data_IF_791904349731
#
_entry.id   IF_791904349731
#
_cell.length_a   1.000
_cell.length_b   1.000
_cell.length_c   1.000
_cell.angle_alpha   90.00
_cell.angle_beta   90.00
_cell.angle_gamma   90.00
#
_symmetry.space_group_name_H-M   'P 1'
#
loop_
_entity.id
_entity.type
_entity.pdbx_description
1 polymer ?
#
# COMPACT_ATOMS: atom_id res chain seq x y z
N UNK A 1 9.23 -11.97 19.38
CA UNK A 1 9.21 -12.78 17.95
C UNK A 1 10.64 -12.31 17.43
N UNK A 2 11.74 -12.95 16.92
CA UNK A 2 12.87 -12.55 16.31
C UNK A 2 12.80 -11.50 14.77
N UNK A 3 13.59 -10.56 14.55
CA UNK A 3 13.54 -10.31 13.36
C UNK A 3 13.23 -10.81 12.10
N UNK A 4 14.42 -12.37 12.13
CA UNK A 4 14.10 -13.07 11.04
C UNK A 4 12.37 -13.58 10.90
N UNK A 5 12.05 -13.79 11.62
CA UNK A 5 10.19 -14.92 11.89
C UNK A 5 9.60 -13.73 11.21
N UNK A 6 9.72 -12.32 11.88
CA UNK A 6 8.83 -10.94 11.17
C UNK A 6 9.14 -11.00 9.60
N UNK A 7 10.07 -11.04 9.20
CA UNK A 7 11.01 -10.91 7.83
C UNK A 7 9.77 -11.82 7.19
N UNK A 8 9.74 -12.67 7.50
CA UNK A 8 9.33 -14.03 6.47
C UNK A 8 7.57 -14.10 6.27
N UNK A 9 7.32 -13.69 8.24
CA UNK A 9 5.47 -13.69 8.24
C UNK A 9 5.16 -12.77 7.22
N UNK A 10 5.94 -11.37 6.86
CA UNK A 10 5.66 -10.09 5.70
C UNK A 10 6.05 -10.87 4.46
N UNK A 11 6.75 -11.82 4.22
CA UNK A 11 7.50 -12.34 2.82
C UNK A 11 6.39 -12.78 2.79
N UNK A 12 5.34 -14.24 3.51
CA UNK A 12 4.11 -14.92 3.05
C UNK A 12 2.91 -14.07 2.69
N UNK A 13 3.13 -12.85 3.61
CA UNK A 13 1.51 -12.30 3.50
C UNK A 13 1.86 -11.40 1.86
N UNK A 14 2.90 -10.77 1.45
CA UNK A 14 3.17 -10.32 0.17
C UNK A 14 2.66 -11.58 -0.63
N UNK A 15 3.49 -12.34 -0.95
CA UNK A 15 2.91 -13.47 -1.40
C UNK A 15 1.93 -14.10 -1.81
N UNK A 16 0.91 -14.29 -0.94
CA UNK A 16 -0.41 -14.84 -0.26
C UNK A 16 -1.37 -13.34 -1.23
N UNK A 17 -1.14 -12.36 -1.08
CA UNK A 17 -1.58 -11.45 -2.00
C UNK A 17 -1.26 -10.67 -3.17
N UNK A 18 -0.10 -11.44 -3.51
CA UNK A 18 0.90 -10.69 -5.05
C UNK A 18 -0.22 -11.27 -6.42
N UNK A 19 -0.84 -12.47 -6.32
CA UNK A 19 -1.65 -12.89 -6.69
C UNK A 19 -2.95 -12.86 -6.93
N UNK A 20 -3.39 -12.03 -6.00
CA UNK A 20 -4.85 -11.24 -5.53
C UNK A 20 -4.46 -9.86 -6.59
N UNK A 21 -3.28 -9.23 -6.23
CA UNK A 21 -3.26 -7.71 -6.56
C UNK A 21 -2.84 -7.87 -8.05
N UNK A 22 -2.38 -9.35 -8.64
CA UNK A 22 -2.15 -9.09 -9.67
C UNK A 22 -3.77 -9.46 -11.08
N UNK A 23 -4.36 -10.07 -9.74
CA UNK A 23 -5.76 -9.86 -10.46
C UNK A 23 -6.53 -9.08 -10.69
N UNK A 24 -6.40 -8.48 -9.36
CA UNK A 24 -7.23 -7.14 -9.24
C UNK A 24 -6.74 -5.78 -10.21
N UNK A 25 -5.28 -5.57 -10.23
CA UNK A 25 -4.86 -4.86 -10.90
C UNK A 25 -4.99 -5.34 -12.87
N UNK A 26 -5.58 -6.43 -13.15
CA UNK A 26 -5.28 -6.69 -14.40
C UNK A 26 -7.08 -6.07 -14.86
N UNK A 27 -8.19 -6.64 -13.41
CA UNK A 27 -9.81 -6.34 -13.70
C UNK A 27 -9.91 -4.73 -13.53
N UNK A 28 -8.73 -3.76 -12.57
CA UNK A 28 -9.30 -2.61 -12.74
C UNK A 28 -8.63 -1.90 -13.93
N UNK A 29 -7.79 -2.35 -14.73
CA UNK A 29 -6.59 -1.88 -15.88
C UNK A 29 -8.08 -1.84 -17.44
N UNK A 30 -9.05 -3.38 -17.27
CA UNK A 30 -9.99 -3.46 -18.42
C UNK A 30 -10.84 -2.76 -18.34
N UNK A 31 -11.38 -2.40 -17.07
CA UNK A 31 -12.57 -1.40 -16.14
C UNK A 31 -11.91 -0.22 -16.88
N UNK A 32 -10.86 0.35 -16.72
CA UNK A 32 -10.38 1.83 -17.04
C UNK A 32 -10.39 2.35 -18.07
N UNK A 33 -10.11 0.86 -18.91
CA UNK A 33 -10.10 1.25 -20.38
C UNK A 33 -11.98 1.08 -21.20
N UNK A 34 -12.59 0.49 -20.39
CA UNK A 34 -13.91 0.43 -20.66
C UNK A 34 -14.70 1.58 -20.29
N UNK A 35 -14.05 2.44 -19.59
CA UNK A 35 -14.78 3.93 -18.82
C UNK A 35 -14.05 4.66 -19.51
N UNK A 36 -13.19 4.63 -20.41
CA UNK A 36 -12.38 5.68 -21.28
C UNK A 36 -12.49 5.65 -22.50
N UNK A 37 -13.42 4.71 -22.87
CA UNK A 37 -14.13 4.62 -24.43
C UNK A 37 -15.54 4.99 -24.40
N UNK A 38 -15.53 4.68 -23.14
CA UNK A 38 -17.56 5.25 -22.90
C UNK A 38 -17.84 6.57 -22.46
N UNK A 39 -16.45 7.46 -22.10
CA UNK A 39 -16.68 8.71 -21.57
C UNK A 39 -17.79 8.68 -20.04
N UNK A 40 -17.78 7.76 -19.75
CA UNK A 40 -19.04 7.36 -18.55
C UNK A 40 -18.46 8.17 -17.38
N UNK A 41 -19.53 9.20 -16.65
CA UNK A 41 -19.38 10.04 -15.37
C UNK A 41 -19.17 9.00 -14.08
N UNK A 42 -19.22 7.46 -14.34
CA UNK A 42 -18.96 6.52 -13.32
C UNK A 42 -17.63 6.45 -13.13
N UNK A 43 -16.65 6.92 -13.97
CA UNK A 43 -15.42 6.52 -13.92
C UNK A 43 -14.68 6.98 -12.36
N UNK A 44 -15.44 8.03 -12.18
CA UNK A 44 -14.81 8.52 -10.47
C UNK A 44 -14.89 7.77 -9.49
N UNK A 45 -15.74 6.39 -9.19
CA UNK A 45 -16.03 5.24 -9.19
C UNK A 45 -14.39 4.42 -8.87
N UNK A 46 -13.95 3.97 -9.80
CA UNK A 46 -13.05 3.76 -10.37
C UNK A 46 -11.71 3.70 -9.14
N UNK A 47 -11.05 4.79 -8.87
CA UNK A 47 -10.35 4.84 -7.97
C UNK A 47 -10.66 4.80 -6.52
N UNK A 48 -11.65 4.69 -5.89
CA UNK A 48 -12.78 4.34 -5.05
C UNK A 48 -12.99 2.74 -4.48
N UNK A 49 -12.73 2.26 -5.72
CA UNK A 49 -13.21 1.02 -5.23
C UNK A 49 -11.36 0.33 -5.27
N UNK A 50 -10.39 0.85 -5.94
CA UNK A 50 -9.17 0.80 -5.64
C UNK A 50 -8.59 1.12 -4.39
N UNK A 51 -9.55 2.20 -3.85
CA UNK A 51 -8.60 2.70 -2.38
C UNK A 51 -9.81 2.10 -1.38
N UNK A 52 -10.96 1.75 -1.72
CA UNK A 52 -11.23 0.03 -0.93
C UNK A 52 -10.46 -1.26 -0.75
N UNK A 53 -9.90 -1.49 -1.56
CA UNK A 53 -9.21 -2.59 -1.51
C UNK A 53 -7.79 -2.26 -1.08
N UNK A 54 -7.10 -1.47 -1.29
CA UNK A 54 -5.90 -0.89 -0.80
C UNK A 54 -6.16 -0.97 1.02
N UNK A 55 -6.90 -0.01 1.74
CA UNK A 55 -7.74 0.22 2.74
C UNK A 55 -7.97 -0.97 3.40
N UNK A 56 -8.37 -1.84 2.89
CA UNK A 56 -8.93 -3.26 3.50
C UNK A 56 -7.50 -4.72 3.10
N UNK A 57 -6.46 -4.23 2.65
CA UNK A 57 -5.04 -4.96 2.34
C UNK A 57 -4.14 -3.95 3.26
N UNK A 58 -3.84 -2.69 4.08
CA UNK A 58 -3.26 -2.37 5.09
C UNK A 58 -4.14 -2.56 5.96
N UNK A 59 -5.57 -2.74 6.10
CA UNK A 59 -6.34 -3.47 7.73
C UNK A 59 -5.27 -4.46 7.95
N UNK A 60 -5.39 -5.52 7.09
CA UNK A 60 -4.89 -7.12 7.04
C UNK A 60 -3.72 -6.89 7.69
N UNK A 61 -2.72 -6.08 6.96
CA UNK A 61 -1.40 -5.82 7.42
C UNK A 61 -1.17 -4.81 8.67
N UNK A 62 -1.79 -4.62 8.82
CA UNK A 62 -1.99 -3.56 10.04
C UNK A 62 -2.25 -4.85 11.38
N UNK A 63 -3.09 -5.75 11.15
CA UNK A 63 -3.69 -6.75 12.16
C UNK A 63 -2.13 -7.93 12.11
N UNK A 64 -1.70 -8.05 11.42
CA UNK A 64 -0.64 -8.99 11.11
C UNK A 64 1.07 -8.47 12.16
N UNK A 65 1.12 -6.86 11.82
CA UNK A 65 2.20 -6.12 12.64
C UNK A 65 1.82 -6.17 13.82
N UNK A 66 0.38 -6.04 14.14
CA UNK A 66 -0.01 -5.82 15.59
C UNK A 66 0.78 -7.03 16.40
N UNK A 67 0.70 -8.72 15.84
CA UNK A 67 0.95 -9.49 15.99
C UNK A 67 2.38 -9.85 16.61
N UNK A 68 3.14 -8.62 15.72
CA UNK A 68 4.82 -8.64 16.36
C UNK A 68 4.90 -8.61 17.61
N UNK A 69 4.66 -7.42 17.85
CA UNK A 69 4.87 -6.55 19.36
C UNK A 69 3.32 -6.56 20.44
N UNK A 70 3.63 -6.25 21.91
CA UNK A 70 2.41 -6.38 22.24
C UNK A 70 2.39 -5.08 23.42
N UNK A 71 3.73 -4.09 22.83
CA UNK A 71 3.46 -2.86 23.12
C UNK A 71 2.32 -1.90 22.23
N UNK A 72 1.89 -1.26 23.56
CA UNK A 72 0.59 -0.30 23.17
C UNK A 72 0.89 0.83 22.65
N UNK A 73 1.91 1.43 22.67
CA UNK A 73 2.68 2.80 21.64
C UNK A 73 3.40 2.17 20.26
N UNK A 74 3.55 1.04 20.01
CA UNK A 74 3.73 0.44 19.04
C UNK A 74 2.37 0.11 17.93
N UNK A 75 1.10 -0.26 18.45
CA UNK A 75 0.01 -0.65 18.15
C UNK A 75 -0.67 0.63 18.20
N UNK A 76 -0.46 1.62 18.73
CA UNK A 76 -0.92 3.24 18.48
C UNK A 76 -0.59 3.77 17.42
N UNK A 77 0.65 4.04 16.99
CA UNK A 77 1.54 4.33 15.64
C UNK A 77 0.71 3.51 14.46
N UNK A 78 0.53 2.09 15.05
CA UNK A 78 -0.13 1.67 13.74
C UNK A 78 -1.26 1.66 13.54
N UNK A 79 -2.37 1.89 14.14
CA UNK A 79 -3.58 2.52 14.15
C UNK A 79 -3.69 4.03 14.24
N UNK A 80 -2.36 4.88 13.67
CA UNK A 80 -2.68 6.18 13.22
C UNK A 80 -2.53 5.97 12.01
N UNK A 81 -1.45 5.20 11.57
CA UNK A 81 -1.07 5.36 10.56
C UNK A 81 -2.38 4.44 9.71
N UNK A 82 -2.92 3.58 9.91
CA UNK A 82 -4.13 2.88 9.08
C UNK A 82 -5.25 3.78 9.24
N UNK A 83 -5.30 5.07 10.32
CA UNK A 83 -6.42 5.76 10.43
C UNK A 83 -5.92 7.20 9.06
N UNK A 84 -5.16 7.79 9.29
CA UNK A 84 -4.60 8.32 7.51
C UNK A 84 -5.40 7.74 6.79
N UNK A 85 -4.98 6.44 7.04
CA UNK A 85 -5.33 5.48 5.05
C UNK A 85 -6.99 5.85 5.21
N UNK A 86 -7.42 5.13 6.47
CA UNK A 86 -9.09 5.89 6.47
C UNK A 86 -9.46 6.92 6.42
N UNK A 87 -8.97 7.98 6.77
CA UNK A 87 -9.28 9.31 6.60
C UNK A 87 -9.60 9.38 5.35
N UNK A 88 -8.62 9.18 4.46
CA UNK A 88 -8.52 9.63 2.68
C UNK A 88 -9.46 8.64 1.86
N UNK A 89 -9.84 7.40 2.69
CA UNK A 89 -10.43 6.68 1.99
C UNK A 89 -12.58 7.64 2.12
N UNK A 90 -12.58 8.03 3.63
CA UNK A 90 -13.83 8.67 3.63
C UNK A 90 -13.28 10.14 3.10
N UNK A 91 -12.82 10.71 2.67
CA UNK A 91 -12.70 11.86 1.93
C UNK A 91 -12.90 11.96 0.76
N UNK A 92 -12.54 10.54 0.17
CA UNK A 92 -13.08 10.15 -1.42
C UNK A 92 -14.68 9.99 -1.41
N UNK A 93 -14.89 8.91 -0.61
CA UNK A 93 -16.21 9.16 -0.65
C UNK A 93 -17.56 10.28 -0.90
N UNK A 94 -16.49 11.41 0.44
CA UNK A 94 -17.21 12.65 0.89
C UNK A 94 -17.07 13.33 -1.47
N UNK A 95 -15.94 13.43 -1.90
CA UNK A 95 -15.94 13.93 -3.24
C UNK A 95 -16.67 13.12 -4.07
N UNK A 96 -16.89 11.45 -3.89
CA UNK A 96 -17.96 10.75 -4.63
C UNK A 96 -19.07 11.79 -4.76
N UNK A 97 -19.62 11.61 -3.60
CA UNK A 97 -20.78 12.61 -3.55
C UNK A 97 -21.07 14.07 -3.56
N UNK A 98 -20.16 14.81 -3.78
CA UNK A 98 -20.24 16.12 -3.79
C UNK A 98 -20.28 15.87 -5.83
N UNK A 99 -19.32 15.50 -6.19
CA UNK A 99 -19.61 15.06 -7.82
C UNK A 99 -20.88 14.62 -8.37
N UNK A 100 -21.67 13.64 -7.58
CA UNK A 100 -23.32 13.38 -7.98
C UNK A 100 -24.17 14.23 -7.70
N UNK A 101 -23.65 15.60 -6.88
CA UNK A 101 -24.61 16.54 -6.69
C UNK A 101 -24.67 17.54 -7.65
N UNK A 102 -23.87 17.12 -8.30
CA UNK A 102 -23.42 18.81 -9.84
C UNK A 102 -21.95 19.45 -9.25
N UNK A 103 -21.64 19.15 -8.12
CA UNK A 103 -20.66 20.07 -7.13
C UNK A 103 -18.95 19.86 -7.79
N UNK A 104 -18.31 20.86 -8.50
CA UNK A 104 -17.19 20.67 -8.98
C UNK A 104 -16.01 20.09 -8.34
N UNK A 105 -15.38 19.10 -8.61
CA UNK A 105 -14.82 18.64 -7.67
C UNK A 105 -13.04 18.93 -7.61
N UNK A 106 -13.30 19.61 -8.77
CA UNK A 106 -11.67 19.96 -9.96
C UNK A 106 -10.86 20.61 -8.80
N UNK A 107 -11.47 21.71 -7.72
CA UNK A 107 -10.62 22.81 -7.10
C UNK A 107 -10.27 21.41 -5.50
N UNK A 108 -11.21 20.72 -5.26
CA UNK A 108 -10.78 20.11 -4.18
C UNK A 108 -10.02 19.16 -4.45
N UNK A 109 -10.07 17.82 -5.32
CA UNK A 109 -8.98 17.05 -6.04
C UNK A 109 -7.59 18.19 -5.53
N UNK A 110 -7.53 19.13 -6.57
CA UNK A 110 -5.63 19.97 -6.51
C UNK A 110 -5.74 19.81 -5.27
N UNK A 111 -5.97 20.57 -4.29
CA UNK A 111 -5.72 20.72 -2.77
C UNK A 111 -5.48 19.54 -2.31
N UNK A 112 -6.38 18.13 -2.28
CA UNK A 112 -6.18 16.77 -1.75
C UNK A 112 -4.69 16.68 -2.45
N UNK A 113 -4.25 16.51 -3.66
CA UNK A 113 -3.07 16.56 -3.83
C UNK A 113 -2.21 17.29 -3.44
N UNK A 114 -1.99 18.40 -3.01
CA UNK A 114 -1.22 19.10 -2.87
C UNK A 114 -0.98 18.88 -1.80
N UNK A 115 -1.74 18.99 -0.63
CA UNK A 115 -1.96 18.76 0.53
C UNK A 115 -1.53 17.30 1.19
N UNK A 116 -2.29 16.57 0.47
CA UNK A 116 -2.96 15.37 1.23
C UNK A 116 -1.85 14.20 0.32
N UNK A 117 -1.02 14.73 -1.00
CA UNK A 117 -0.48 13.56 -1.61
C UNK A 117 1.19 13.62 -0.68
N UNK A 118 1.45 14.61 0.08
CA UNK A 118 2.56 15.04 0.98
C UNK A 118 2.57 13.77 1.66
N UNK A 119 1.75 14.38 2.54
CA UNK A 119 0.59 13.96 4.42
C UNK A 119 1.21 11.91 3.93
N UNK A 120 0.34 11.50 2.76
CA UNK A 120 -0.02 10.10 2.63
C UNK A 120 1.85 9.76 2.71
N UNK A 121 2.72 10.43 2.21
CA UNK A 121 3.84 9.32 2.16
C UNK A 121 5.14 10.02 2.98
N UNK A 122 4.82 11.09 3.53
CA UNK A 122 5.76 11.73 5.02
C UNK A 122 5.51 10.83 6.52
N UNK A 123 4.07 11.10 6.43
CA UNK A 123 3.43 10.36 7.78
C UNK A 123 3.91 8.72 7.92
N UNK A 124 3.43 8.23 7.19
CA UNK A 124 4.20 6.26 6.80
C UNK A 124 5.51 6.26 7.04
N UNK A 125 6.27 7.35 6.41
CA UNK A 125 8.04 7.14 6.80
C UNK A 125 8.29 7.70 8.13
N UNK A 126 7.42 8.90 8.78
CA UNK A 126 7.63 9.21 10.18
C UNK A 126 7.31 7.95 11.35
N UNK A 127 6.71 7.68 11.03
CA UNK A 127 5.49 6.32 11.95
C UNK A 127 6.80 5.51 11.55
N UNK A 128 7.36 4.57 10.30
CA UNK A 128 8.35 3.95 10.31
C UNK A 128 9.37 4.12 11.36
N UNK A 129 9.78 5.28 11.15
CA UNK A 129 11.64 5.75 11.87
C UNK A 129 10.84 5.82 13.68
N UNK A 130 9.60 6.25 13.70
CA UNK A 130 9.15 5.94 15.12
C UNK A 130 9.24 4.38 15.50
N UNK A 131 8.36 3.74 14.91
CA UNK A 131 8.18 2.09 15.20
C UNK A 131 10.04 1.74 15.50
N UNK A 132 10.94 2.18 14.77
CA UNK A 132 12.08 1.10 14.67
C UNK A 132 13.16 2.00 16.18
N UNK A 133 12.62 3.17 15.95
CA UNK A 133 13.14 3.80 17.69
C UNK A 133 12.55 2.84 19.06
N UNK A 134 11.33 2.35 18.95
CA UNK A 134 10.55 1.97 19.88
C UNK A 134 10.55 0.06 20.01
N UNK A 135 10.93 -0.68 19.13
CA UNK A 135 11.38 -1.84 18.30
C UNK A 135 12.99 -2.36 17.78
N UNK A 136 13.89 -2.74 17.91
CA UNK A 136 14.91 -2.78 17.17
C UNK A 136 14.82 -4.09 16.37
N UNK A 137 13.95 -4.62 17.09
CA UNK A 137 13.66 -5.77 15.37
C UNK A 137 12.32 -5.63 14.98
N UNK A 138 12.14 -4.39 14.68
CA UNK A 138 10.85 -3.41 13.42
C UNK A 138 11.81 -3.51 12.49
N UNK A 139 11.02 -4.48 11.45
CA UNK A 139 11.50 -4.38 9.82
C UNK A 139 10.64 -3.31 9.56
N UNK A 140 11.59 -2.11 8.79
CA UNK A 140 11.31 -1.02 8.41
C UNK A 140 11.11 -1.41 7.27
N UNK A 141 10.12 -0.68 5.94
CA UNK A 141 9.51 -0.60 4.76
C UNK A 141 11.17 -0.51 3.99
N UNK A 142 12.20 0.09 3.83
CA UNK A 142 13.42 0.49 3.56
C UNK A 142 14.43 -0.89 3.92
N UNK A 143 14.59 -1.15 4.72
CA UNK A 143 14.89 -2.65 5.00
C UNK A 143 14.22 -3.47 4.22
N UNK A 144 13.34 -4.06 4.34
CA UNK A 144 12.45 -4.92 3.46
C UNK A 144 12.83 -4.61 1.95
N UNK A 145 12.66 -3.28 1.90
CA UNK A 145 12.89 -2.79 -0.01
C UNK A 145 14.16 -3.23 -0.40
N UNK A 146 15.21 -2.89 0.60
CA UNK A 146 17.01 -3.45 -0.29
C UNK A 146 17.21 -4.78 0.06
N UNK A 147 16.38 -5.67 1.19
CA UNK A 147 16.76 -6.61 1.67
C UNK A 147 16.46 -8.19 0.24
N UNK A 148 15.03 -7.31 -0.32
CA UNK A 148 14.04 -7.81 -1.48
C UNK A 148 15.21 -7.80 -3.06
N UNK A 149 15.67 -5.82 -2.99
CA UNK A 149 16.60 -5.81 -4.40
C UNK A 149 17.99 -7.03 -4.18
N UNK A 150 18.68 -6.62 -3.34
CA UNK A 150 19.62 -8.26 -3.51
C UNK A 150 19.34 -9.78 -3.47
N UNK A 151 18.43 -9.98 -2.76
CA UNK A 151 17.58 -10.89 -3.34
C UNK A 151 16.92 -11.42 -5.24
N UNK A 152 16.59 -10.40 -5.46
CA UNK A 152 16.53 -9.99 -7.00
C UNK A 152 17.30 -10.26 -7.94
N UNK A 153 18.75 -9.34 -7.31
CA UNK A 153 20.12 -9.15 -8.35
C UNK A 153 20.62 -10.70 -7.89
N UNK A 154 20.52 -11.28 -6.85
CA UNK A 154 21.18 -12.97 -6.54
C UNK A 154 20.42 -13.65 -7.80
N UNK A 155 18.97 -13.42 -7.93
CA UNK A 155 18.33 -14.69 -8.59
C UNK A 155 18.72 -14.40 -10.22
N UNK A 156 18.94 -12.94 -10.51
CA UNK A 156 19.23 -12.64 -11.71
C UNK A 156 20.97 -12.81 -12.09
N UNK A 157 21.59 -13.20 -11.02
CA UNK A 157 22.88 -13.53 -11.17
C UNK A 157 22.94 -14.89 -11.51
N UNK A 158 22.32 -15.34 -10.71
CA UNK A 158 22.49 -16.98 -11.00
C UNK A 158 21.60 -17.77 -12.36
N UNK A 159 20.68 -16.80 -12.64
CA UNK A 159 20.19 -17.13 -13.96
C UNK A 159 21.19 -16.95 -15.28
N UNK A 160 21.97 -15.40 -15.30
CA UNK A 160 22.66 -15.02 -15.93
C UNK A 160 24.31 -16.26 -16.53
N UNK A 161 24.42 -16.34 -14.92
CA UNK A 161 25.45 -17.93 -14.56
C UNK A 161 25.18 -18.74 -15.74
N UNK A 162 23.76 -19.30 -15.20
CA UNK A 162 23.35 -20.60 -15.81
C UNK A 162 22.92 -20.35 -17.39
N UNK A 163 22.52 -19.43 -17.52
CA UNK A 163 22.29 -19.10 -19.13
C UNK A 163 23.66 -19.35 -19.91
N UNK A 164 24.69 -18.98 -19.32
CA UNK A 164 26.23 -18.95 -19.53
C UNK A 164 27.05 -20.32 -19.65
N UNK A 165 26.50 -21.29 -19.08
CA UNK A 165 26.70 -22.45 -18.85
C UNK A 165 26.54 -23.30 -20.11
N UNK A 166 25.43 -22.90 -20.60
CA UNK A 166 24.55 -23.86 -21.88
C UNK A 166 24.84 -23.30 -23.17
N UNK A 167 25.66 -22.14 -23.21
CA UNK A 167 26.47 -21.63 -24.42
C UNK A 167 27.70 -22.07 -24.95
#
# INVERSE_FOLDING_TARGET
>A
MDKAERFERIEQFEKRYTRLNIIVSVIMLGVSIYFLSTWSPYSILLPGVALLYTTWLEWNKMKLQQSFNESTRYHRLLRIDFTVMLMSLIWFVILIGLHFNGIDILPWMSWTLLIGGPCLILIPLWIDRKQSEFDKHHVTSGEWARSNRERLKHTLDDISRKGRKDS
#
